data_IF_508034281252
#
_entry.id   IF_508034281252
#
_cell.length_a   1.000
_cell.length_b   1.000
_cell.length_c   1.000
_cell.angle_alpha   90.00
_cell.angle_beta   90.00
_cell.angle_gamma   90.00
#
_symmetry.space_group_name_H-M   'P 1'
#
loop_
_entity.id
_entity.type
_entity.pdbx_description
1 polymer ?
#
# COMPACT_ATOMS: atom_id res chain seq x y z
N UNK A 1 6.06 12.46 27.89
CA UNK A 1 5.89 13.44 27.10
C UNK A 1 4.94 12.98 26.12
N UNK A 2 3.18 13.26 25.97
CA UNK A 2 2.72 12.47 24.72
C UNK A 2 2.47 13.06 23.77
N UNK A 3 3.60 12.26 22.99
CA UNK A 3 3.24 12.93 21.01
C UNK A 3 1.71 12.81 20.69
N UNK A 4 1.43 13.56 20.48
CA UNK A 4 0.31 13.87 19.60
C UNK A 4 0.97 13.82 18.12
N UNK A 5 1.18 11.89 18.03
CA UNK A 5 1.26 11.77 16.49
C UNK A 5 -0.10 12.24 15.49
N UNK A 6 0.52 13.37 14.76
CA UNK A 6 -0.43 14.12 13.59
C UNK A 6 -0.40 13.07 13.11
N UNK A 7 -1.68 12.49 12.41
CA UNK A 7 -1.93 11.60 11.56
C UNK A 7 -2.14 12.37 10.06
N UNK A 8 -0.81 12.21 9.36
CA UNK A 8 -0.64 13.25 8.31
C UNK A 8 -1.06 12.31 7.28
N UNK A 9 -2.13 13.11 6.75
CA UNK A 9 -2.64 12.10 5.03
C UNK A 9 -2.57 12.63 3.77
N UNK A 10 -2.36 12.07 2.85
CA UNK A 10 -2.37 12.29 1.73
C UNK A 10 -3.73 13.48 1.42
N UNK A 11 -3.51 14.40 0.89
CA UNK A 11 -4.17 15.14 0.63
C UNK A 11 -5.28 14.43 -0.54
N UNK A 12 -6.74 14.53 -0.63
CA UNK A 12 -7.41 14.71 -1.93
C UNK A 12 -7.03 14.40 -3.18
N UNK A 13 -6.47 15.84 -2.98
CA UNK A 13 -5.78 16.48 -4.42
C UNK A 13 -4.41 15.11 -4.54
N UNK A 14 -3.53 15.36 -3.62
CA UNK A 14 -2.49 14.07 -4.33
C UNK A 14 -2.45 12.99 -4.54
N UNK A 15 -4.08 12.29 -4.19
CA UNK A 15 -4.89 10.96 -3.96
C UNK A 15 -5.22 10.73 -5.43
N UNK A 16 -6.13 11.64 -5.97
CA UNK A 16 -6.48 11.87 -7.56
C UNK A 16 -5.88 12.00 -8.54
N UNK A 17 -4.18 12.80 -8.01
CA UNK A 17 -3.39 13.08 -9.25
C UNK A 17 -2.49 11.71 -9.13
N UNK A 18 -2.46 11.29 -8.14
CA UNK A 18 -1.63 9.63 -8.09
C UNK A 18 -2.59 8.73 -9.01
N UNK A 19 -3.80 8.62 -9.00
CA UNK A 19 -5.01 7.76 -9.51
C UNK A 19 -5.01 7.85 -11.02
N UNK A 20 -5.32 9.11 -11.02
CA UNK A 20 -5.46 9.33 -12.95
C UNK A 20 -3.87 8.50 -13.25
N UNK A 21 -3.06 8.65 -12.84
CA UNK A 21 -1.77 8.18 -13.51
C UNK A 21 -1.44 6.81 -13.58
N UNK A 22 -2.18 6.36 -13.13
CA UNK A 22 -2.22 4.80 -12.38
C UNK A 22 -2.89 3.61 -13.95
N UNK A 23 -2.38 2.75 -14.13
CA UNK A 23 -2.54 1.76 -15.43
C UNK A 23 -3.76 1.55 -15.24
N UNK A 24 -5.31 1.67 -15.92
CA UNK A 24 -6.30 1.04 -15.81
C UNK A 24 -6.52 0.01 -15.21
N UNK A 25 -5.93 -1.51 -14.82
CA UNK A 25 -5.84 -2.57 -13.92
C UNK A 25 -5.81 -2.37 -12.78
N UNK A 26 -4.60 -1.27 -12.45
CA UNK A 26 -4.44 -0.88 -11.25
C UNK A 26 -5.31 -0.57 -10.03
N UNK A 27 -6.04 0.79 -11.01
CA UNK A 27 -7.32 1.57 -10.46
C UNK A 27 -8.70 0.62 -10.26
N UNK A 28 -8.53 -0.21 -11.20
CA UNK A 28 -10.21 -1.20 -11.03
C UNK A 28 -9.81 -2.67 -9.87
N UNK A 29 -8.81 -2.62 -9.46
CA UNK A 29 -7.88 -3.38 -8.45
C UNK A 29 -7.97 -2.24 -7.13
N UNK A 30 -7.80 -1.41 -6.97
CA UNK A 30 -7.94 -0.44 -5.87
C UNK A 30 -9.55 -0.16 -5.62
N UNK A 31 -10.06 -0.02 -6.92
CA UNK A 31 -11.82 0.47 -6.42
C UNK A 31 -12.85 -0.78 -6.13
N UNK A 32 -12.16 -2.50 -6.49
CA UNK A 32 -12.28 -3.50 -6.31
C UNK A 32 -12.20 -3.80 -4.71
N UNK A 33 -10.94 -3.41 -3.99
CA UNK A 33 -11.21 -3.36 -2.72
C UNK A 33 -11.60 -1.95 -2.03
N UNK A 34 -11.83 -0.92 -2.06
CA UNK A 34 -12.17 -0.22 -1.28
C UNK A 34 -14.14 -0.48 -1.42
N UNK A 35 -14.83 -1.64 -2.60
CA UNK A 35 -15.76 -2.20 -2.09
C UNK A 35 -16.07 -3.12 -1.03
N UNK A 36 -14.83 -4.21 -1.62
CA UNK A 36 -14.51 -5.20 -0.35
C UNK A 36 -14.39 -4.50 1.27
N UNK A 37 -13.35 -3.99 1.52
CA UNK A 37 -13.35 -3.47 2.65
C UNK A 37 -14.67 -2.03 3.12
N UNK A 38 -15.13 -1.63 2.16
CA UNK A 38 -16.54 -0.93 2.50
C UNK A 38 -15.82 0.60 3.04
N UNK A 39 -14.92 1.28 2.42
CA UNK A 39 -14.22 2.35 2.55
C UNK A 39 -13.94 3.23 1.52
N UNK A 40 -13.60 4.27 1.52
CA UNK A 40 -13.30 5.18 0.19
C UNK A 40 -12.18 4.94 -0.93
N UNK A 41 -12.08 5.01 -2.18
CA UNK A 41 -10.76 5.05 -2.79
C UNK A 41 -9.62 5.31 -2.27
N UNK A 42 -9.78 6.32 -1.24
CA UNK A 42 -8.56 7.89 -0.40
C UNK A 42 -8.16 6.30 0.43
N UNK A 43 -8.75 5.87 1.48
CA UNK A 43 -8.36 5.08 2.46
C UNK A 43 -7.64 3.94 2.14
N UNK A 44 -8.43 3.36 0.73
CA UNK A 44 -8.02 2.14 0.28
C UNK A 44 -6.01 1.93 -0.08
N UNK A 45 -6.29 3.42 -0.81
CA UNK A 45 -4.69 4.02 -1.33
C UNK A 45 -3.79 3.99 -0.21
N UNK A 46 -4.00 5.14 1.21
CA UNK A 46 -3.36 5.45 2.15
C UNK A 46 -2.92 3.54 2.44
N UNK A 47 -3.93 2.68 2.91
CA UNK A 47 -3.72 1.07 3.75
C UNK A 47 -3.05 0.73 2.86
N UNK A 48 -2.98 0.98 1.33
CA UNK A 48 -2.05 -0.24 0.56
C UNK A 48 -0.83 0.47 0.63
N UNK A 49 -0.07 1.59 0.63
CA UNK A 49 0.85 2.53 0.89
C UNK A 49 1.41 2.26 2.36
N UNK A 50 0.70 2.08 3.14
CA UNK A 50 0.81 1.58 4.72
C UNK A 50 1.42 0.49 4.57
N UNK A 51 0.49 -0.44 4.37
CA UNK A 51 1.09 -1.64 4.47
C UNK A 51 2.28 -2.28 3.96
N UNK A 52 2.65 -1.52 2.40
CA UNK A 52 3.38 -1.76 1.58
C UNK A 52 4.97 -1.17 2.13
N UNK A 53 4.74 0.06 3.34
CA UNK A 53 5.92 0.36 3.91
C UNK A 53 5.93 -0.03 5.59
N UNK A 54 4.94 -0.89 5.51
CA UNK A 54 5.47 -1.74 7.33
C UNK A 54 6.72 -2.57 7.19
N UNK A 55 7.52 -2.67 8.38
CA UNK A 55 8.32 -3.54 8.27
C UNK A 55 8.56 -4.73 8.21
N UNK A 56 7.55 -5.10 8.56
CA UNK A 56 7.18 -6.69 8.43
C UNK A 56 6.25 -7.18 6.83
N UNK A 57 6.13 -6.21 5.80
CA UNK A 57 6.10 -6.00 4.58
C UNK A 57 6.50 -6.69 4.00
N UNK A 58 5.96 -8.39 3.36
CA UNK A 58 7.08 -8.88 2.49
C UNK A 58 7.55 -8.16 1.14
N UNK A 59 8.95 -8.08 0.67
CA UNK A 59 9.43 -7.47 0.06
C UNK A 59 9.55 -8.92 -1.16
N UNK A 60 10.29 -7.84 -2.42
CA UNK A 60 11.14 -8.60 -3.58
C UNK A 60 12.15 -9.50 -2.72
N UNK A 61 13.10 -8.92 -2.37
CA UNK A 61 14.22 -9.49 -1.24
C UNK A 61 13.84 -10.64 -0.32
N UNK A 62 13.20 -10.30 0.17
CA UNK A 62 12.71 -11.12 1.24
C UNK A 62 12.14 -12.74 0.10
N UNK A 63 11.93 -12.72 -0.68
CA UNK A 63 11.61 -13.85 -1.88
C UNK A 63 12.88 -14.59 -2.55
N UNK A 64 13.98 -13.56 -2.54
CA UNK A 64 15.32 -13.73 -3.26
C UNK A 64 16.50 -14.56 -2.05
N UNK A 65 15.81 -14.32 -0.76
CA UNK A 65 16.50 -14.65 0.31
C UNK A 65 16.33 -16.55 0.94
N UNK A 66 14.83 -16.34 0.52
CA UNK A 66 14.61 -17.50 0.71
C UNK A 66 14.37 -18.96 -0.43
N UNK A 67 14.83 -18.53 -1.85
CA UNK A 67 15.75 -18.49 -2.51
C UNK A 67 17.33 -19.27 -2.20
N UNK A 68 17.92 -18.05 -2.41
CA UNK A 68 19.29 -19.01 -1.56
C UNK A 68 19.36 -19.50 -0.76
N UNK A 69 18.41 -19.72 0.62
CA UNK A 69 18.66 -20.32 1.62
C UNK A 69 17.81 -21.92 0.72
N UNK A 70 17.28 -22.22 0.55
CA UNK A 70 16.77 -23.40 -0.48
C UNK A 70 17.85 -23.94 -1.49
N UNK A 71 18.82 -23.20 -2.10
CA UNK A 71 19.65 -23.50 -2.81
C UNK A 71 21.14 -24.14 -2.23
N UNK A 72 20.80 -23.92 -0.54
CA UNK A 72 22.35 -24.23 0.24
C UNK A 72 22.45 -25.53 0.96
N UNK A 73 21.04 -26.25 0.69
CA UNK A 73 20.91 -27.40 1.14
C UNK A 73 21.05 -28.40 0.30
#
# INVERSE_FOLDING_TARGET
MTQTITKQHLSTEAIHQLVDNLPDYIKAALLSKSAELECSLEATIEMAISSFLDEESFSFEDCLLAKRMKDTV
#
